data_IF_131722295684
#
_entry.id   IF_131722295684
#
_cell.length_a   1.000
_cell.length_b   1.000
_cell.length_c   1.000
_cell.angle_alpha   90.00
_cell.angle_beta   90.00
_cell.angle_gamma   90.00
#
_symmetry.space_group_name_H-M   'P 1'
#
loop_
_entity.id
_entity.type
_entity.pdbx_description
1 polymer ?
#
# COMPACT_ATOMS: atom_id res chain seq x y z
N UNK A 1 -15.68 -11.89 -2.48
CA UNK A 1 -16.73 -11.36 -1.83
C UNK A 1 -17.55 -13.24 -2.43
N UNK A 2 -17.04 -14.09 -3.05
CA UNK A 2 -17.28 -15.72 -2.70
C UNK A 2 -17.59 -15.80 -0.83
N UNK A 3 -16.38 -15.57 -0.39
CA UNK A 3 -15.84 -16.25 1.34
C UNK A 3 -16.92 -15.70 2.03
N UNK A 4 -17.54 -14.45 1.91
CA UNK A 4 -18.43 -13.73 2.94
C UNK A 4 -20.00 -14.58 2.50
N UNK A 5 -20.16 -14.55 1.66
CA UNK A 5 -21.28 -15.20 0.82
C UNK A 5 -21.30 -16.97 1.60
N UNK A 6 -20.18 -17.48 1.41
CA UNK A 6 -19.96 -18.80 2.16
C UNK A 6 -20.26 -18.76 3.58
N UNK A 7 -19.70 -17.52 4.55
CA UNK A 7 -19.66 -17.26 6.00
C UNK A 7 -21.07 -16.82 6.20
N UNK A 8 -22.06 -16.40 5.41
CA UNK A 8 -23.21 -16.29 5.51
C UNK A 8 -23.97 -17.09 5.79
N UNK A 9 -23.82 -18.05 4.74
CA UNK A 9 -24.80 -19.48 4.30
C UNK A 9 -24.58 -20.37 5.72
N UNK A 10 -23.19 -20.15 6.16
CA UNK A 10 -23.05 -21.24 7.17
C UNK A 10 -24.02 -20.50 8.81
N UNK A 11 -23.52 -19.44 9.37
CA UNK A 11 -24.53 -18.33 10.09
C UNK A 11 -26.24 -18.87 9.96
N UNK A 12 -26.12 -18.82 8.74
CA UNK A 12 -27.75 -19.28 8.80
C UNK A 12 -27.73 -20.48 9.47
N UNK A 13 -27.49 -21.88 8.74
CA UNK A 13 -27.08 -23.03 8.89
C UNK A 13 -27.13 -23.33 9.91
N UNK A 14 -25.94 -22.79 10.93
CA UNK A 14 -26.19 -22.87 12.55
C UNK A 14 -27.36 -22.20 13.39
N UNK A 15 -27.84 -21.01 12.92
CA UNK A 15 -29.24 -20.90 13.66
C UNK A 15 -30.21 -21.69 13.35
N UNK A 16 -30.64 -21.93 11.91
CA UNK A 16 -31.56 -22.79 11.78
C UNK A 16 -31.64 -24.16 12.25
N UNK A 17 -30.55 -24.71 12.82
CA UNK A 17 -30.24 -25.95 13.49
C UNK A 17 -30.58 -25.65 14.81
N UNK A 18 -30.02 -24.54 15.49
CA UNK A 18 -30.30 -24.18 16.72
C UNK A 18 -31.51 -23.92 16.71
N UNK A 19 -32.61 -23.49 15.86
CA UNK A 19 -34.06 -23.18 16.18
C UNK A 19 -34.66 -24.62 16.28
N UNK A 20 -33.81 -25.84 15.24
CA UNK A 20 -35.08 -26.80 15.01
C UNK A 20 -34.04 -27.71 16.48
N UNK A 21 -33.09 -27.65 17.55
CA UNK A 21 -32.93 -28.06 18.11
C UNK A 21 -34.01 -28.04 19.45
N UNK A 22 -34.65 -26.45 19.32
CA UNK A 22 -34.87 -25.73 20.50
C UNK A 22 -36.25 -26.57 20.45
N UNK A 23 -36.74 -27.33 19.25
CA UNK A 23 -38.20 -27.81 18.66
C UNK A 23 -38.52 -29.47 19.34
N UNK A 24 -36.78 -30.16 19.71
CA UNK A 24 -37.27 -31.24 20.21
C UNK A 24 -36.69 -31.34 21.55
N UNK A 25 -37.27 -31.12 22.64
CA UNK A 25 -36.90 -30.98 24.19
C UNK A 25 -36.26 -32.63 24.47
N UNK A 26 -36.94 -33.14 24.45
CA UNK A 26 -36.60 -34.72 24.52
C UNK A 26 -35.35 -36.04 24.85
N UNK A 27 -34.41 -34.92 23.74
CA UNK A 27 -32.89 -35.75 23.47
C UNK A 27 -32.06 -35.20 24.46
N UNK A 28 -31.78 -35.53 26.19
CA UNK A 28 -30.28 -34.67 26.31
C UNK A 28 -29.11 -35.07 26.07
N UNK A 29 -29.15 -36.16 25.22
CA UNK A 29 -27.88 -36.82 24.53
C UNK A 29 -27.73 -35.79 23.32
N UNK A 30 -28.18 -35.35 22.29
CA UNK A 30 -28.42 -34.74 21.51
C UNK A 30 -28.61 -33.20 21.54
N UNK A 31 -28.96 -32.58 22.57
CA UNK A 31 -28.53 -31.36 23.04
C UNK A 31 -26.77 -30.71 23.52
N UNK A 32 -25.92 -31.74 24.22
CA UNK A 32 -25.00 -31.94 24.38
C UNK A 32 -23.81 -32.33 23.22
N UNK A 33 -24.42 -32.92 22.24
CA UNK A 33 -23.56 -32.69 20.66
C UNK A 33 -24.02 -31.58 20.04
N UNK A 34 -25.24 -31.21 20.18
CA UNK A 34 -25.15 -29.55 19.49
C UNK A 34 -24.72 -28.65 20.41
N UNK A 35 -24.71 -28.40 21.33
CA UNK A 35 -23.84 -27.56 22.20
C UNK A 35 -22.47 -27.29 22.00
N UNK A 36 -21.16 -28.62 21.67
CA UNK A 36 -20.67 -28.71 21.61
C UNK A 36 -20.10 -28.63 19.95
N UNK A 37 -21.14 -29.17 18.88
CA UNK A 37 -20.46 -28.44 17.54
C UNK A 37 -20.69 -27.46 17.01
N UNK A 38 -21.60 -26.17 17.73
CA UNK A 38 -21.97 -25.01 18.12
C UNK A 38 -20.45 -24.09 18.70
N UNK A 39 -20.36 -24.93 19.69
CA UNK A 39 -18.77 -24.19 20.06
C UNK A 39 -17.98 -24.35 19.26
N UNK A 40 -17.45 -26.03 18.50
CA UNK A 40 -16.65 -25.80 17.89
C UNK A 40 -16.67 -25.08 16.52
N UNK A 41 -17.83 -24.85 16.05
CA UNK A 41 -18.07 -24.04 15.11
C UNK A 41 -18.01 -22.23 14.94
N UNK A 42 -17.93 -22.23 16.01
CA UNK A 42 -18.24 -20.65 16.71
C UNK A 42 -16.26 -20.25 16.67
N UNK A 43 -15.56 -21.40 17.47
CA UNK A 43 -13.81 -21.10 17.67
C UNK A 43 -13.44 -21.30 15.69
N UNK A 44 -13.61 -22.06 15.05
CA UNK A 44 -13.48 -22.17 13.53
C UNK A 44 -13.89 -20.91 13.33
N UNK A 45 -14.94 -20.49 12.91
CA UNK A 45 -15.08 -18.99 12.43
C UNK A 45 -14.24 -18.08 13.28
N UNK A 46 -14.05 -17.76 14.44
CA UNK A 46 -13.51 -16.77 14.96
C UNK A 46 -11.66 -16.94 14.32
N UNK A 47 -11.01 -18.68 14.75
CA UNK A 47 -9.78 -18.57 13.89
C UNK A 47 -9.56 -18.36 12.14
N UNK A 48 -10.78 -18.31 12.14
CA UNK A 48 -11.10 -18.55 10.41
C UNK A 48 -10.52 -16.78 9.80
N UNK A 49 -11.66 -16.18 10.67
CA UNK A 49 -11.20 -14.33 10.71
C UNK A 49 -9.94 -13.66 11.42
N UNK A 50 -9.61 -14.36 12.19
CA UNK A 50 -8.09 -13.85 12.39
C UNK A 50 -7.03 -14.23 11.21
N UNK A 51 -7.37 -15.25 10.64
CA UNK A 51 -5.99 -15.58 10.02
C UNK A 51 -6.11 -14.40 8.99
N UNK A 52 -7.96 -14.38 7.78
CA UNK A 52 -8.03 -13.63 7.31
C UNK A 52 -7.44 -11.86 7.44
N UNK A 53 -7.73 -11.78 9.06
CA UNK A 53 -6.68 -10.23 8.87
C UNK A 53 -5.51 -10.34 9.15
N UNK A 54 -4.31 -11.45 9.72
CA UNK A 54 -2.99 -11.49 9.18
C UNK A 54 -2.89 -11.42 7.82
N UNK A 55 -3.78 -12.91 7.18
CA UNK A 55 -3.04 -12.42 5.18
C UNK A 55 -3.53 -11.25 4.76
N UNK A 56 -4.76 -10.51 5.08
CA UNK A 56 -4.91 -8.86 4.46
C UNK A 56 -4.14 -7.98 4.80
N UNK A 57 -3.47 -8.01 5.71
CA UNK A 57 -2.39 -6.94 5.68
C UNK A 57 -1.35 -7.32 5.31
N UNK A 58 -0.91 -8.40 5.08
CA UNK A 58 0.60 -8.73 4.89
C UNK A 58 1.01 -8.42 3.33
N UNK A 59 0.50 -7.97 2.46
CA UNK A 59 0.52 -7.33 1.00
C UNK A 59 1.29 -5.82 1.36
N UNK A 60 2.60 -6.02 2.52
CA UNK A 60 3.61 -5.36 2.19
C UNK A 60 4.26 -5.73 1.07
N UNK A 61 4.04 -5.24 -0.07
CA UNK A 61 5.01 -5.09 -1.50
C UNK A 61 6.46 -4.93 -0.60
N UNK A 62 7.62 -5.70 -1.25
CA UNK A 62 8.72 -6.13 -0.91
C UNK A 62 9.38 -4.64 -1.36
N UNK A 63 10.25 -3.82 -0.28
CA UNK A 63 10.33 -2.32 -0.44
C UNK A 63 10.96 -2.25 -1.76
N UNK A 64 10.75 -1.19 -3.13
CA UNK A 64 11.34 -1.26 -4.02
C UNK A 64 13.20 -0.39 -3.27
N UNK A 65 14.13 -1.65 -3.35
CA UNK A 65 14.95 -1.21 -3.16
C UNK A 65 16.03 0.09 -4.30
N UNK A 66 15.23 0.29 -5.19
CA UNK A 66 15.82 1.52 -5.71
C UNK A 66 15.57 2.82 -4.89
N UNK A 67 14.69 3.12 -4.02
CA UNK A 67 14.46 4.39 -3.48
C UNK A 67 14.36 6.17 -4.44
N UNK A 68 13.82 5.04 -5.73
CA UNK A 68 13.12 5.89 -6.67
C UNK A 68 11.77 6.40 -6.69
N UNK A 69 11.27 7.37 -6.80
CA UNK A 69 10.05 7.67 -7.05
C UNK A 69 9.37 7.22 -7.91
N UNK A 70 7.97 6.70 -7.92
CA UNK A 70 6.94 6.32 -8.61
C UNK A 70 6.16 7.02 -9.23
N UNK A 71 6.41 6.91 -10.50
CA UNK A 71 5.52 7.97 -11.46
C UNK A 71 4.22 6.75 -12.20
N UNK A 72 3.15 7.07 -11.50
CA UNK A 72 2.13 6.27 -12.23
C UNK A 72 1.53 6.80 -12.73
N UNK A 73 1.12 6.19 -13.94
CA UNK A 73 0.07 7.03 -15.13
C UNK A 73 -0.48 5.85 -15.80
N UNK A 74 -2.11 6.18 -15.32
CA UNK A 74 -3.02 4.69 -15.43
C UNK A 74 -4.46 6.27 -16.49
N UNK A 75 -4.24 5.30 -17.83
CA UNK A 75 -5.32 5.60 -18.81
C UNK A 75 -6.02 4.33 -19.23
N UNK A 76 -7.37 4.69 -19.88
CA UNK A 76 -8.14 3.10 -20.38
C UNK A 76 -6.74 2.91 -21.38
N UNK A 77 -7.55 1.59 -21.88
CA UNK A 77 -6.97 0.71 -22.97
C UNK A 77 -6.75 1.50 -24.16
N UNK A 78 -8.05 2.46 -24.82
CA UNK A 78 -8.02 3.36 -25.39
C UNK A 78 -8.31 4.65 -24.73
N UNK A 79 -6.96 5.01 -25.12
CA UNK A 79 -6.81 6.64 -24.22
C UNK A 79 -7.77 8.03 -24.62
N UNK A 80 -8.50 8.00 -23.86
CA UNK A 80 -9.28 9.12 -24.28
C UNK A 80 -8.70 10.05 -24.45
N UNK A 81 -9.01 11.76 -25.02
CA UNK A 81 -8.50 12.84 -26.16
C UNK A 81 -7.60 13.19 -24.55
N UNK A 82 -7.73 13.28 -23.51
CA UNK A 82 -6.83 13.44 -21.91
C UNK A 82 -5.99 12.86 -22.00
N UNK A 83 -5.87 11.20 -22.09
CA UNK A 83 -5.35 10.17 -21.81
C UNK A 83 -4.14 10.51 -22.73
N UNK A 84 -4.67 10.58 -24.10
CA UNK A 84 -3.45 10.91 -25.27
C UNK A 84 -2.32 12.06 -24.80
N UNK A 85 -3.27 13.36 -24.67
CA UNK A 85 -2.55 14.88 -24.52
C UNK A 85 -1.35 14.63 -23.23
N UNK A 86 -1.87 14.19 -22.03
CA UNK A 86 -1.11 13.49 -20.87
C UNK A 86 0.30 12.44 -21.44
N UNK A 87 0.13 11.50 -21.95
CA UNK A 87 1.18 10.24 -22.34
C UNK A 87 1.90 11.29 -23.37
N UNK A 88 1.33 12.36 -24.38
CA UNK A 88 1.82 12.85 -25.30
C UNK A 88 2.80 13.85 -24.69
N UNK A 89 2.39 14.32 -23.86
CA UNK A 89 2.89 15.91 -22.77
C UNK A 89 4.38 14.90 -22.49
N UNK A 90 3.78 13.60 -21.56
CA UNK A 90 4.79 13.50 -20.94
C UNK A 90 6.42 12.98 -21.97
N UNK A 91 6.16 12.78 -22.90
CA UNK A 91 7.25 12.05 -24.03
C UNK A 91 7.51 13.45 -25.28
N UNK A 92 6.83 14.53 -25.33
CA UNK A 92 7.44 15.52 -26.00
C UNK A 92 8.12 16.67 -24.70
N UNK A 93 7.79 16.66 -23.83
CA UNK A 93 8.28 18.06 -22.91
C UNK A 93 9.35 17.21 -22.17
N UNK A 94 10.71 17.93 -22.47
CA UNK A 94 12.04 17.70 -22.33
C UNK A 94 11.97 17.52 -20.49
N UNK A 95 11.44 18.77 -19.82
CA UNK A 95 11.61 18.37 -18.19
C UNK A 95 10.49 17.32 -18.10
N UNK A 96 9.56 16.68 -18.13
CA UNK A 96 8.99 15.61 -18.06
C UNK A 96 9.59 14.21 -18.45
N UNK A 97 10.02 14.32 -19.57
CA UNK A 97 10.79 12.88 -19.78
C UNK A 97 12.13 12.79 -19.11
N UNK A 98 12.75 14.09 -18.44
CA UNK A 98 13.82 13.83 -17.47
C UNK A 98 13.31 13.20 -16.46
N UNK A 99 12.67 13.86 -15.95
CA UNK A 99 11.60 13.54 -14.39
C UNK A 99 11.09 12.00 -14.77
N UNK A 100 10.66 11.50 -15.53
CA UNK A 100 10.30 10.53 -16.16
C UNK A 100 11.68 9.08 -16.29
N UNK A 101 12.69 9.64 -16.18
CA UNK A 101 13.88 8.89 -16.78
C UNK A 101 14.71 8.63 -14.77
N UNK A 102 14.04 9.64 -13.81
CA UNK A 102 14.71 8.93 -12.40
C UNK A 102 13.73 8.79 -11.83
N UNK A 103 12.37 8.62 -12.63
CA UNK A 103 11.72 7.73 -11.94
C UNK A 103 11.30 6.53 -12.10
N UNK A 104 10.68 5.83 -11.17
CA UNK A 104 10.21 3.81 -11.79
C UNK A 104 8.81 4.27 -12.58
N UNK A 105 8.86 3.99 -13.69
CA UNK A 105 7.67 4.57 -14.25
C UNK A 105 6.75 3.11 -14.58
N UNK A 106 5.69 3.49 -13.76
CA UNK A 106 4.26 2.43 -14.04
C UNK A 106 3.00 3.14 -14.97
N UNK A 107 2.75 2.00 -15.93
CA UNK A 107 2.14 2.85 -16.91
C UNK A 107 0.67 1.54 -16.78
N UNK A 108 -0.31 1.77 -16.51
CA UNK A 108 -1.73 0.54 -16.03
C UNK A 108 -2.70 1.23 -17.04
N UNK A 109 -3.84 0.30 -17.21
CA UNK A 109 -5.37 0.70 -17.43
C UNK A 109 -5.77 -0.21 -15.89
N UNK A 110 -6.91 0.29 -16.19
CA UNK A 110 -8.05 0.18 -14.74
C UNK A 110 -8.21 -1.50 -14.78
N UNK A 111 -7.80 -2.34 -15.88
CA UNK A 111 -8.10 -3.51 -16.00
C UNK A 111 -6.75 -4.35 -15.33
N UNK A 112 -5.68 -3.90 -15.02
CA UNK A 112 -4.48 -4.43 -15.11
C UNK A 112 -4.43 -4.85 -13.13
N UNK A 113 -4.63 -6.40 -13.21
CA UNK A 113 -4.30 -6.49 -11.71
C UNK A 113 -3.17 -6.26 -10.44
N UNK A 114 -2.18 -5.99 -10.87
CA UNK A 114 -1.54 -5.26 -10.56
C UNK A 114 -1.96 -3.71 -10.12
N UNK A 115 -2.33 -3.13 -10.71
CA UNK A 115 -3.30 -1.69 -10.65
C UNK A 115 -4.17 -1.93 -9.15
N UNK A 116 -5.09 -2.84 -9.49
CA UNK A 116 -6.45 -3.07 -8.80
C UNK A 116 -6.25 -3.43 -7.58
N UNK A 117 -4.99 -4.58 -7.28
CA UNK A 117 -4.34 -4.56 -6.33
C UNK A 117 -4.14 -3.50 -5.35
N UNK A 118 -2.93 -2.81 -5.79
CA UNK A 118 -1.86 -1.63 -5.31
C UNK A 118 -2.62 -0.09 -5.17
N UNK A 119 -3.33 0.05 -6.27
CA UNK A 119 -3.59 1.88 -6.41
C UNK A 119 -4.69 1.67 -6.52
N UNK A 120 -5.90 0.68 -6.84
CA UNK A 120 -7.27 1.39 -7.14
C UNK A 120 -7.84 1.43 -5.93
N UNK A 121 -7.47 1.09 -4.86
CA UNK A 121 -8.22 1.91 -3.42
C UNK A 121 -8.15 3.30 -3.53
N UNK A 122 -6.79 4.10 -3.76
CA UNK A 122 -6.42 5.02 -3.76
C UNK A 122 -6.39 6.10 -4.86
N UNK A 123 -6.06 5.40 -6.27
CA UNK A 123 -6.82 6.13 -7.30
C UNK A 123 -8.00 5.08 -8.18
N UNK A 124 -9.04 5.81 -8.01
CA UNK A 124 -10.31 5.46 -8.30
C UNK A 124 -10.59 5.31 -9.97
N UNK A 125 -10.96 4.06 -10.42
CA UNK A 125 -10.51 3.96 -11.82
C UNK A 125 -11.98 5.09 -12.97
N UNK A 126 -12.83 5.49 -11.94
CA UNK A 126 -13.40 5.93 -12.50
C UNK A 126 -13.35 7.67 -13.27
N UNK A 127 -12.38 7.90 -13.19
CA UNK A 127 -11.68 8.98 -13.43
C UNK A 127 -10.36 9.37 -14.21
N UNK A 128 -10.40 8.98 -15.13
CA UNK A 128 -8.85 8.37 -16.03
C UNK A 128 -8.89 9.98 -17.04
N UNK A 129 -7.92 10.13 -17.67
CA UNK A 129 -6.41 9.27 -16.97
C UNK A 129 -6.22 10.12 -15.30
N UNK A 130 -5.44 9.00 -14.77
CA UNK A 130 -5.10 9.78 -13.52
C UNK A 130 -3.13 9.36 -13.98
N UNK A 131 -2.76 10.43 -13.10
CA UNK A 131 -1.33 10.76 -12.53
C UNK A 131 -0.99 10.87 -11.46
N UNK A 132 -0.28 10.07 -10.74
CA UNK A 132 0.55 10.15 -9.86
C UNK A 132 2.07 10.02 -9.08
N UNK A 133 2.62 10.52 -8.40
CA UNK A 133 3.87 10.41 -7.82
C UNK A 133 3.71 9.58 -6.64
N UNK A 134 4.33 8.93 -6.49
CA UNK A 134 4.60 8.30 -4.85
C UNK A 134 6.25 7.60 -4.82
N UNK A 135 6.40 7.52 -3.59
CA UNK A 135 7.24 7.67 -2.67
C UNK A 135 8.00 5.31 -3.27
N UNK A 136 8.81 5.46 -2.38
CA UNK A 136 9.09 3.61 -2.51
C UNK A 136 8.71 2.83 -1.76
N UNK A 137 7.84 3.53 -0.54
CA UNK A 137 7.04 3.45 0.31
C UNK A 137 5.66 2.95 0.07
N UNK A 138 5.18 3.55 -0.82
CA UNK A 138 4.18 3.53 -1.14
C UNK A 138 3.05 4.68 -1.02
N UNK A 139 3.40 5.78 -0.56
CA UNK A 139 3.09 7.26 0.18
C UNK A 139 3.10 8.06 -1.35
N UNK A 140 1.65 8.05 -1.44
CA UNK A 140 1.38 9.29 -2.62
C UNK A 140 1.54 10.83 -2.32
N UNK A 141 2.31 11.38 -2.83
CA UNK A 141 2.26 12.57 -2.52
C UNK A 141 1.90 13.67 -3.45
N UNK A 142 1.53 13.57 -4.51
CA UNK A 142 0.89 13.86 -6.20
C UNK A 142 -0.15 13.22 -6.69
N UNK A 143 -1.22 13.62 -6.75
CA UNK A 143 -2.09 13.15 -7.75
C UNK A 143 -3.22 13.97 -8.07
N UNK A 144 -3.07 13.81 -9.36
CA UNK A 144 -4.32 14.50 -9.98
C UNK A 144 -5.25 13.42 -11.29
N UNK A 145 -6.30 14.00 -11.93
CA UNK A 145 -7.23 12.82 -12.28
C UNK A 145 -8.54 14.25 -13.31
N UNK A 146 -8.55 13.12 -14.61
CA UNK A 146 -9.03 13.60 -15.67
C UNK A 146 -8.30 15.50 -16.07
N UNK A 147 -9.51 15.82 -16.24
CA UNK A 147 -9.14 17.54 -17.09
C UNK A 147 -8.24 18.27 -15.64
N UNK A 148 -8.28 17.98 -14.75
CA UNK A 148 -7.25 18.71 -13.79
C UNK A 148 -6.06 18.12 -13.48
N UNK A 149 -5.87 17.69 -14.55
CA UNK A 149 -4.09 17.22 -14.83
C UNK A 149 -3.32 18.40 -15.31
N UNK A 150 -2.36 18.99 -15.11
CA UNK A 150 -1.57 20.27 -15.58
C UNK A 150 -0.78 19.57 -16.43
N UNK A 151 -0.71 20.06 -17.68
CA UNK A 151 0.33 19.30 -19.03
C UNK A 151 1.29 20.51 -19.36
N UNK A 152 2.57 20.02 -19.60
CA UNK A 152 3.84 20.58 -20.22
C UNK A 152 4.42 20.95 -19.20
N UNK A 153 5.19 22.12 -19.38
CA UNK A 153 6.17 22.62 -18.12
C UNK A 153 5.56 22.57 -16.89
N UNK A 154 3.98 23.14 -16.57
CA UNK A 154 3.11 23.05 -15.90
C UNK A 154 3.43 21.96 -14.82
N UNK A 155 3.30 21.06 -15.28
CA UNK A 155 3.09 19.67 -14.93
C UNK A 155 4.72 19.26 -14.00
N UNK A 156 5.97 19.80 -14.91
CA UNK A 156 7.03 19.09 -14.05
C UNK A 156 7.12 20.25 -13.40
N UNK A 157 6.74 21.58 -13.27
CA UNK A 157 7.03 22.24 -12.08
C UNK A 157 6.58 21.75 -10.53
N UNK A 158 5.02 21.54 -10.91
CA UNK A 158 4.24 20.47 -9.89
C UNK A 158 4.95 19.18 -9.21
N UNK A 159 5.47 18.46 -9.81
CA UNK A 159 6.18 17.48 -9.82
C UNK A 159 7.16 17.58 -9.28
N UNK A 160 8.15 18.65 -9.36
CA UNK A 160 9.24 19.12 -8.29
C UNK A 160 9.06 19.55 -7.48
N UNK A 161 8.34 20.73 -7.16
CA UNK A 161 7.64 21.25 -5.97
C UNK A 161 6.96 20.39 -5.01
N UNK A 162 6.79 18.94 -5.58
CA UNK A 162 5.82 17.82 -4.31
C UNK A 162 7.00 17.25 -3.50
N UNK A 163 8.33 16.94 -4.67
CA UNK A 163 9.56 15.86 -4.38
C UNK A 163 10.52 17.31 -3.23
N UNK A 164 9.80 18.27 -3.68
CA UNK A 164 10.96 19.16 -2.69
C UNK A 164 10.27 19.55 -1.61
N UNK A 165 9.24 19.39 -1.55
CA UNK A 165 8.16 19.71 0.04
C UNK A 165 8.37 18.75 0.88
N UNK A 166 8.18 17.24 -0.04
CA UNK A 166 8.41 16.16 0.50
C UNK A 166 9.47 15.64 1.10
N UNK A 167 10.70 15.80 0.60
CA UNK A 167 12.25 15.85 1.13
C UNK A 167 12.26 16.48 1.99
N UNK A 168 11.71 17.84 2.23
CA UNK A 168 11.94 18.84 3.50
C UNK A 168 10.90 17.96 4.76
N UNK A 169 10.17 17.43 4.57
CA UNK A 169 9.09 16.78 5.42
C UNK A 169 9.77 15.20 5.54
N UNK A 170 10.43 14.98 4.97
CA UNK A 170 10.76 13.60 5.09
C UNK A 170 12.39 12.88 4.43
N UNK A 171 13.40 13.60 5.32
CA UNK A 171 14.24 13.26 4.69
C UNK A 171 15.03 12.65 4.53
N UNK A 172 14.54 11.40 3.41
CA UNK A 172 15.54 10.52 3.48
C UNK A 172 17.34 10.28 4.05
N UNK A 173 17.52 9.46 4.54
CA UNK A 173 18.85 9.26 5.08
C UNK A 173 20.07 10.04 3.60
N UNK A 174 20.49 10.84 3.94
CA UNK A 174 21.53 10.31 2.31
C UNK A 174 22.32 9.75 2.38
N UNK A 175 22.27 8.56 1.61
CA UNK A 175 23.06 7.69 1.66
C UNK A 175 24.63 7.55 0.79
N UNK A 176 25.19 9.42 1.18
CA UNK A 176 26.18 9.69 0.62
C UNK A 176 27.43 10.41 1.60
N UNK A 177 26.69 9.89 2.60
CA UNK A 177 28.13 10.37 3.89
C UNK A 177 28.39 8.89 4.87
N UNK A 178 28.86 8.19 3.82
CA UNK A 178 29.96 7.14 4.89
C UNK A 178 31.03 8.16 5.59
N UNK A 179 30.77 7.96 7.23
CA UNK A 179 31.33 8.52 7.64
C UNK A 179 32.71 7.85 7.42
N UNK A 180 33.85 8.31 6.99
CA UNK A 180 35.07 8.10 6.60
C UNK A 180 35.87 8.33 7.71
N UNK A 181 35.50 7.58 8.79
CA UNK A 181 36.72 7.79 9.72
C UNK A 181 38.03 8.05 9.00
N UNK A 182 38.70 8.75 9.75
CA UNK A 182 40.26 8.76 9.44
C UNK A 182 40.45 10.04 7.71
N UNK A 183 40.52 11.19 8.03
CA UNK A 183 41.75 11.90 7.59
C UNK A 183 41.77 13.24 8.58
N UNK A 184 41.98 13.71 9.60
CA UNK A 184 42.48 15.23 9.97
C UNK A 184 42.56 15.96 8.94
N UNK A 185 41.96 17.28 8.74
CA UNK A 185 42.34 18.39 7.92
C UNK A 185 42.19 18.50 6.34
N UNK A 186 41.05 18.78 5.83
CA UNK A 186 41.04 19.53 4.84
C UNK A 186 39.67 20.54 4.82
N UNK A 187 38.92 21.39 5.46
CA UNK A 187 38.09 22.51 4.88
C UNK A 187 38.84 23.02 2.94
N UNK A 188 38.44 22.01 2.63
CA UNK A 188 38.38 22.91 1.05
C UNK A 188 36.98 23.16 0.69
N UNK A 189 36.49 24.00 0.51
CA UNK A 189 35.49 24.94 -0.20
C UNK A 189 35.26 24.40 -1.49
N UNK A 190 34.20 24.14 -2.01
CA UNK A 190 33.86 23.45 -3.34
C UNK A 190 34.87 24.21 -4.33
N UNK A 191 35.37 24.16 -5.48
CA UNK A 191 35.94 24.68 -6.15
C UNK A 191 34.93 24.72 -7.45
N UNK A 192 34.67 26.29 -7.58
CA UNK A 192 33.81 26.20 -8.73
C UNK A 192 34.15 26.19 -9.99
N UNK A 193 34.13 24.75 -10.51
CA UNK A 193 34.11 24.97 -12.20
C UNK A 193 33.18 25.91 -13.36
N UNK A 194 33.86 26.83 -13.61
CA UNK A 194 33.11 27.89 -14.31
C UNK A 194 32.59 26.92 -15.84
N UNK A 195 33.01 26.19 -16.59
CA UNK A 195 32.61 25.49 -18.12
C UNK A 195 32.07 24.12 -17.49
N UNK A 196 31.83 23.60 -16.03
CA UNK A 196 30.81 22.53 -16.18
C UNK A 196 29.32 22.82 -16.74
N UNK A 197 28.61 22.06 -17.89
CA UNK A 197 27.46 21.84 -18.23
C UNK A 197 26.43 22.03 -16.52
N UNK A 198 25.56 23.29 -16.26
CA UNK A 198 24.64 23.28 -15.30
C UNK A 198 24.22 22.04 -15.71
N UNK A 199 24.30 20.85 -14.68
CA UNK A 199 23.46 19.71 -14.32
C UNK A 199 22.84 20.20 -13.52
N UNK A 200 21.45 20.00 -14.05
CA UNK A 200 20.12 20.81 -13.03
C UNK A 200 20.28 19.76 -11.95
N UNK A 201 20.96 20.21 -11.00
CA UNK A 201 20.82 19.61 -9.52
C UNK A 201 19.43 19.44 -8.80
N UNK A 202 18.69 20.54 -9.71
CA UNK A 202 16.95 20.50 -9.19
C UNK A 202 16.32 19.46 -9.43
N UNK A 203 16.74 18.16 -11.07
CA UNK A 203 16.31 17.35 -10.91
C UNK A 203 16.55 15.99 -10.06
N UNK A 204 15.55 15.10 -9.73
CA UNK A 204 15.83 14.01 -9.10
C UNK A 204 17.07 13.67 -8.38
N UNK A 205 17.98 13.33 -7.54
CA UNK A 205 19.05 12.92 -7.60
C UNK A 205 18.72 10.91 -7.55
N UNK A 206 19.48 10.60 -8.35
CA UNK A 206 19.51 8.80 -8.58
C UNK A 206 19.95 8.52 -7.37
N UNK A 207 19.54 8.39 -6.25
CA UNK A 207 20.53 7.07 -5.30
C UNK A 207 19.81 5.51 -5.07
N UNK A 208 20.53 4.71 -5.27
CA UNK A 208 20.86 3.44 -4.92
C UNK A 208 21.57 3.57 -3.95
N UNK A 209 20.80 3.02 -2.57
CA UNK A 209 21.83 2.32 -1.95
C UNK A 209 21.13 1.43 -0.73
N UNK A 210 20.81 0.33 -0.84
CA UNK A 210 20.23 -0.69 0.14
C UNK A 210 20.64 -0.49 1.57
N UNK A 211 19.94 0.12 2.19
CA UNK A 211 19.68 -0.16 3.76
C UNK A 211 18.29 -0.22 3.80
N UNK A 212 18.61 -1.93 4.79
CA UNK A 212 17.05 -2.52 5.06
C UNK A 212 16.73 -1.42 6.19
N UNK A 213 15.21 -1.31 6.03
CA UNK A 213 14.46 -0.57 7.00
C UNK A 213 13.54 -1.72 7.83
N UNK A 214 13.66 -1.34 8.83
CA UNK A 214 12.77 -2.43 9.72
C UNK A 214 11.36 -2.66 9.45
N UNK A 215 10.62 -3.60 8.91
CA UNK A 215 9.36 -3.77 9.13
C UNK A 215 8.27 -3.26 10.65
N UNK A 216 8.02 -2.42 10.09
CA UNK A 216 7.50 -1.60 11.51
C UNK A 216 6.28 -1.60 11.48
N UNK A 217 5.28 -1.52 10.26
CA UNK A 217 3.57 -1.27 10.44
C UNK A 217 3.14 -2.73 10.46
N UNK A 218 3.04 -3.77 10.03
CA UNK A 218 2.41 -4.98 10.18
C UNK A 218 2.96 -5.63 12.16
N UNK A 219 3.76 -4.72 13.04
CA UNK A 219 4.28 -5.26 13.96
C UNK A 219 3.18 -4.16 15.05
N UNK A 220 2.50 -3.08 14.77
CA UNK A 220 1.85 -1.73 15.64
C UNK A 220 0.55 -2.32 15.34
N UNK A 221 -0.24 -3.12 14.35
CA UNK A 221 -1.23 -3.68 14.02
C UNK A 221 -1.63 -5.34 14.73
N UNK A 222 -0.62 -5.98 14.38
CA UNK A 222 -0.69 -7.34 15.10
C UNK A 222 -1.15 -7.07 16.61
N UNK A 223 -0.46 -6.07 17.05
CA UNK A 223 -0.46 -5.82 18.44
C UNK A 223 -1.13 -4.83 19.43
N UNK A 224 -2.16 -4.16 18.64
CA UNK A 224 -3.07 -3.39 18.57
C UNK A 224 -4.49 -4.04 18.88
N UNK A 225 -4.75 -5.09 17.57
CA UNK A 225 -6.07 -5.62 17.45
C UNK A 225 -5.71 -7.11 17.66
N UNK A 226 -4.76 -7.62 17.35
CA UNK A 226 -4.63 -9.34 17.74
C UNK A 226 -4.50 -9.74 19.06
N UNK A 227 -3.63 -8.86 19.86
CA UNK A 227 -3.61 -9.05 21.71
C UNK A 227 -5.06 -8.89 22.11
N UNK A 228 -5.90 -8.11 22.00
CA UNK A 228 -7.33 -7.67 22.51
C UNK A 228 -7.98 -9.10 22.47
N UNK A 229 -8.41 -9.98 21.30
CA UNK A 229 -8.84 -10.71 20.08
C UNK A 229 -8.27 -11.99 21.27
N UNK A 230 -7.24 -12.18 20.91
CA UNK A 230 -6.49 -13.06 21.55
C UNK A 230 -7.09 -13.21 23.13
N UNK A 231 -7.27 -12.33 23.83
CA UNK A 231 -7.53 -11.82 25.43
C UNK A 231 -9.07 -12.74 25.61
N UNK A 232 -9.99 -12.05 24.79
CA UNK A 232 -11.18 -12.47 24.47
C UNK A 232 -11.55 -14.01 23.92
N UNK A 233 -10.88 -14.39 23.47
CA UNK A 233 -10.80 -16.08 22.89
C UNK A 233 -10.32 -16.48 24.17
N UNK A 234 -9.51 -16.68 24.62
CA UNK A 234 -8.95 -17.11 25.74
C UNK A 234 -10.07 -16.91 26.59
N UNK A 235 -10.56 -16.23 27.22
CA UNK A 235 -11.68 -15.80 28.52
C UNK A 235 -12.61 -16.82 28.14
N UNK A 236 -12.85 -16.70 26.72
CA UNK A 236 -14.15 -17.62 26.08
C UNK A 236 -14.14 -19.00 26.55
N UNK A 237 -13.06 -19.59 25.92
CA UNK A 237 -13.03 -21.04 26.24
C UNK A 237 -12.49 -21.28 28.20
N UNK A 238 -11.92 -20.14 28.82
CA UNK A 238 -11.54 -20.58 29.59
C UNK A 238 -13.63 -20.41 30.52
N UNK A 239 -14.33 -19.27 30.36
CA UNK A 239 -15.20 -19.78 30.91
C UNK A 239 -16.54 -20.93 30.46
N UNK A 240 -16.29 -21.21 29.13
CA UNK A 240 -16.75 -22.61 28.72
C UNK A 240 -16.44 -23.93 29.43
N UNK A 241 -15.31 -24.07 29.37
CA UNK A 241 -13.94 -24.75 29.68
C UNK A 241 -14.80 -24.44 31.33
N UNK A 242 -15.13 -23.78 32.23
CA UNK A 242 -15.62 -24.30 33.79
C UNK A 242 -16.88 -24.71 33.96
N UNK A 243 -17.74 -24.33 33.32
CA UNK A 243 -19.18 -24.77 33.14
C UNK A 243 -19.26 -26.58 32.50
#
# INVERSE_FOLDING_TARGET
MFLNILAVAFAVACLAFACFAKLRPDTPVLLRWVSLAMRLALIVCAVLMILIVITGTAQGQPPDDSQKYHLITVTADEPSPAGRALLDSIRTTPRLSQIEARCKRFRWTPTDDAYLLRYAAQLPPNRLPVIALARSDGGVIFKASGTSIPLGDRLADVLVARVHGDRQSNPTANPSVSPRGDVAGSALLPWRDPDRPRILDQVIPDSVVTVEAPAGFSDVFAKSVGLPLLIAAGAFVLFVLKD
#
